data_IF_914669377656
#
_entry.id   IF_914669377656
#
_cell.length_a   1.000
_cell.length_b   1.000
_cell.length_c   1.000
_cell.angle_alpha   90.00
_cell.angle_beta   90.00
_cell.angle_gamma   90.00
#
_symmetry.space_group_name_H-M   'P 1'
#
loop_
_entity.id
_entity.type
_entity.pdbx_description
1 polymer ?
#
# COMPACT_ATOMS: atom_id res chain seq x y z
N UNK A 1 -14.02 20.72 0.13
CA UNK A 1 -14.12 21.62 -1.40
C UNK A 1 -12.54 22.28 -1.16
N UNK A 2 -11.99 21.92 -1.62
CA UNK A 2 -10.73 22.58 -1.92
C UNK A 2 -10.94 23.02 -3.51
N UNK A 3 -10.22 24.38 -3.60
CA UNK A 3 -10.75 25.34 -4.98
C UNK A 3 -9.65 25.15 -5.89
N UNK A 4 -10.09 24.25 -6.97
CA UNK A 4 -9.38 24.37 -8.33
C UNK A 4 -8.92 25.74 -9.16
N UNK A 5 -8.31 26.58 -8.07
CA UNK A 5 -7.86 27.64 -9.26
C UNK A 5 -6.90 27.05 -10.58
N UNK A 6 -7.59 27.00 -11.24
CA UNK A 6 -6.76 26.92 -13.02
C UNK A 6 -5.42 27.46 -12.95
N UNK A 7 -4.63 26.37 -12.59
CA UNK A 7 -3.37 27.72 -13.36
C UNK A 7 -3.12 27.50 -14.81
N UNK A 8 -2.69 28.67 -15.03
CA UNK A 8 -2.93 29.47 -16.14
C UNK A 8 -1.39 29.17 -17.17
N UNK A 9 -1.56 28.24 -18.09
CA UNK A 9 -0.41 27.87 -19.15
C UNK A 9 0.08 28.83 -19.43
N UNK A 10 1.36 29.10 -18.91
CA UNK A 10 2.09 30.08 -19.08
C UNK A 10 2.86 29.69 -19.94
N UNK A 11 3.00 29.31 -21.12
CA UNK A 11 3.89 28.90 -22.25
C UNK A 11 5.29 30.40 -22.18
N UNK A 12 6.21 30.43 -21.63
CA UNK A 12 6.92 31.08 -21.76
C UNK A 12 8.20 30.72 -23.01
N UNK A 13 7.60 31.17 -23.78
CA UNK A 13 8.54 31.63 -24.91
C UNK A 13 9.75 32.40 -24.90
N UNK A 14 10.50 32.09 -24.31
CA UNK A 14 11.75 33.34 -23.97
C UNK A 14 13.30 32.34 -23.67
N UNK A 15 13.65 32.07 -24.76
CA UNK A 15 14.86 31.33 -25.01
C UNK A 15 15.15 32.15 -26.63
N UNK A 16 15.15 33.55 -26.65
CA UNK A 16 16.13 34.01 -27.80
C UNK A 16 17.20 34.03 -27.14
N UNK A 17 18.17 32.92 -27.51
CA UNK A 17 19.47 32.88 -27.51
C UNK A 17 20.20 34.03 -28.76
N UNK A 18 19.87 35.40 -28.38
CA UNK A 18 21.30 36.00 -29.14
C UNK A 18 22.29 35.23 -29.23
N UNK A 19 22.81 34.60 -30.29
CA UNK A 19 24.06 34.66 -30.82
C UNK A 19 24.60 35.90 -31.35
N UNK A 20 25.45 36.24 -30.30
CA UNK A 20 26.07 37.45 -30.40
C UNK A 20 26.76 37.49 -31.31
N UNK A 21 27.05 37.81 -32.17
CA UNK A 21 27.47 37.95 -33.78
C UNK A 21 28.67 39.00 -33.15
N UNK A 22 29.89 38.77 -31.97
CA UNK A 22 30.98 40.08 -32.14
C UNK A 22 31.49 40.01 -33.66
N UNK A 23 31.05 40.22 -34.46
CA UNK A 23 31.69 40.48 -36.06
C UNK A 23 32.98 41.19 -35.75
N UNK A 24 33.90 40.64 -35.61
CA UNK A 24 34.92 41.51 -36.16
C UNK A 24 35.61 41.23 -37.39
N UNK A 25 35.25 41.71 -37.94
CA UNK A 25 35.86 41.91 -39.85
C UNK A 25 37.93 41.36 -40.11
N UNK A 26 37.65 40.28 -40.73
CA UNK A 26 38.65 40.26 -41.19
C UNK A 26 38.31 38.70 -42.08
N UNK A 27 38.38 39.31 -43.66
CA UNK A 27 38.45 38.35 -44.78
C UNK A 27 39.21 37.18 -44.43
N UNK A 28 38.01 35.88 -44.63
CA UNK A 28 37.96 34.90 -45.41
C UNK A 28 37.32 34.47 -46.72
N UNK A 29 37.72 35.08 -47.74
CA UNK A 29 37.35 34.43 -48.84
C UNK A 29 36.88 33.16 -48.80
N UNK A 30 35.31 32.42 -48.87
CA UNK A 30 35.20 31.26 -48.77
C UNK A 30 34.20 30.44 -48.30
N UNK A 31 32.91 31.16 -47.51
CA UNK A 31 31.74 30.91 -47.20
C UNK A 31 30.76 31.31 -48.05
N UNK A 32 30.96 30.05 -48.66
CA UNK A 32 29.73 29.33 -49.32
C UNK A 32 28.21 29.66 -48.94
N UNK A 33 27.50 30.49 -49.35
CA UNK A 33 26.09 29.84 -48.46
C UNK A 33 25.66 28.59 -48.28
N UNK A 34 25.40 28.48 -46.73
CA UNK A 34 24.90 27.46 -45.92
C UNK A 34 24.40 26.31 -47.28
N UNK A 35 24.63 24.93 -46.93
CA UNK A 35 24.12 24.38 -48.30
C UNK A 35 23.07 23.72 -47.53
N UNK A 36 21.68 24.22 -48.40
CA UNK A 36 20.30 24.43 -47.85
C UNK A 36 19.95 22.99 -48.02
N UNK A 37 20.18 21.65 -48.41
CA UNK A 37 20.60 20.16 -48.52
C UNK A 37 21.23 19.63 -46.81
N UNK A 38 21.48 20.30 -46.51
CA UNK A 38 22.45 20.14 -45.42
C UNK A 38 21.75 20.66 -43.88
N UNK A 39 21.07 21.84 -44.05
CA UNK A 39 20.54 22.32 -42.98
C UNK A 39 19.24 21.73 -42.87
N UNK A 40 18.54 21.36 -43.71
CA UNK A 40 17.48 20.49 -44.11
C UNK A 40 17.71 18.92 -43.36
N UNK A 41 18.70 18.20 -43.83
CA UNK A 41 18.88 17.44 -43.31
C UNK A 41 19.31 17.15 -42.00
N UNK A 42 19.66 18.30 -41.45
CA UNK A 42 20.21 18.58 -39.40
C UNK A 42 18.97 18.69 -39.04
N UNK A 43 17.67 19.45 -39.39
CA UNK A 43 16.63 19.72 -39.15
C UNK A 43 15.83 18.61 -39.45
N UNK A 44 15.90 17.23 -39.95
CA UNK A 44 15.04 16.34 -40.34
C UNK A 44 15.62 14.89 -38.98
N UNK A 45 17.05 15.05 -38.90
CA UNK A 45 17.64 14.54 -37.93
C UNK A 45 17.34 14.59 -36.74
N UNK A 46 17.78 16.19 -36.71
CA UNK A 46 16.97 16.49 -34.78
C UNK A 46 15.46 16.60 -34.81
N UNK A 47 14.61 16.64 -35.74
CA UNK A 47 13.11 16.12 -35.37
C UNK A 47 13.16 14.67 -35.41
N UNK A 48 14.00 13.63 -35.83
CA UNK A 48 13.68 12.32 -35.78
C UNK A 48 13.68 12.25 -34.68
N UNK A 49 15.16 12.69 -34.28
CA UNK A 49 15.59 12.32 -32.18
C UNK A 49 14.43 13.02 -31.36
N UNK A 50 13.74 13.70 -31.17
CA UNK A 50 13.11 14.48 -30.94
C UNK A 50 11.36 13.22 -31.07
N UNK A 51 11.57 13.30 -31.57
CA UNK A 51 9.94 12.40 -32.44
C UNK A 51 9.99 10.81 -32.14
N UNK A 52 11.13 10.46 -31.70
CA UNK A 52 11.79 9.03 -30.92
C UNK A 52 11.54 8.27 -32.08
N UNK A 53 11.32 8.33 -33.47
CA UNK A 53 11.28 7.61 -34.54
C UNK A 53 12.31 6.92 -35.18
N UNK A 54 12.72 5.58 -34.68
CA UNK A 54 13.79 4.88 -34.93
C UNK A 54 13.90 4.25 -36.48
N UNK A 55 12.59 4.54 -37.51
CA UNK A 55 12.39 4.59 -38.52
C UNK A 55 13.19 5.31 -39.43
N UNK A 56 12.89 6.50 -39.19
CA UNK A 56 13.06 7.83 -39.67
C UNK A 56 14.62 8.30 -39.33
N UNK A 57 14.95 7.98 -38.12
CA UNK A 57 16.65 7.78 -37.85
C UNK A 57 17.79 7.19 -38.80
N UNK A 58 16.88 5.58 -38.93
CA UNK A 58 17.54 4.44 -39.88
C UNK A 58 17.24 5.23 -41.18
N UNK A 59 16.79 6.02 -41.46
CA UNK A 59 16.44 6.63 -42.98
C UNK A 59 17.72 7.84 -43.03
N UNK A 60 17.58 8.10 -42.09
CA UNK A 60 18.63 9.61 -41.99
C UNK A 60 20.04 8.58 -41.59
N UNK A 61 20.24 7.86 -41.19
CA UNK A 61 21.75 7.49 -40.91
C UNK A 61 22.19 6.63 -41.65
N UNK A 62 21.34 5.82 -42.79
CA UNK A 62 21.78 4.51 -43.23
C UNK A 62 22.59 3.71 -43.16
N UNK A 63 22.87 3.15 -43.42
CA UNK A 63 24.28 1.82 -43.08
C UNK A 63 24.68 1.85 -41.90
N UNK A 64 24.90 3.39 -41.53
CA UNK A 64 25.69 3.46 -39.99
C UNK A 64 24.63 3.10 -38.66
N UNK A 65 23.52 2.99 -38.92
CA UNK A 65 22.64 2.45 -37.80
C UNK A 65 21.89 1.39 -37.72
N UNK A 66 22.96 0.13 -37.18
CA UNK A 66 22.59 -1.39 -37.68
C UNK A 66 21.01 -1.31 -36.99
N UNK A 67 20.71 -2.99 -37.70
CA UNK A 67 19.82 -3.65 -36.74
C UNK A 67 19.91 -4.14 -35.21
N UNK A 68 20.72 -4.07 -35.10
CA UNK A 68 20.87 -4.04 -33.20
C UNK A 68 20.77 -2.93 -32.54
N UNK A 69 21.31 -1.36 -33.04
CA UNK A 69 21.07 -0.45 -32.44
C UNK A 69 19.90 0.23 -32.30
N UNK A 70 19.37 -0.20 -33.65
CA UNK A 70 17.69 0.26 -33.87
C UNK A 70 16.81 -0.44 -32.83
N UNK A 71 16.95 -1.63 -32.68
CA UNK A 71 16.24 -2.94 -31.77
C UNK A 71 16.52 -2.51 -30.72
N UNK A 72 18.36 -1.88 -29.76
CA UNK A 72 18.18 -1.37 -28.63
C UNK A 72 17.94 -0.25 -28.60
N UNK A 73 17.49 1.06 -29.34
CA UNK A 73 16.90 2.61 -28.85
C UNK A 73 15.56 2.10 -29.02
N UNK A 74 15.17 1.17 -30.07
CA UNK A 74 13.24 1.13 -30.04
C UNK A 74 13.14 0.81 -28.36
N UNK A 75 14.07 -0.23 -27.64
CA UNK A 75 13.55 -0.62 -26.53
C UNK A 75 14.07 0.77 -25.53
N UNK A 76 14.92 1.17 -25.95
CA UNK A 76 15.24 2.46 -24.67
C UNK A 76 13.74 3.59 -25.31
N UNK A 77 13.51 4.13 -26.18
CA UNK A 77 13.00 5.21 -26.42
C UNK A 77 11.14 4.91 -26.54
N UNK A 78 10.81 3.92 -26.05
CA UNK A 78 9.54 3.34 -26.73
C UNK A 78 8.68 4.26 -24.99
N UNK A 79 9.15 4.12 -23.66
CA UNK A 79 9.00 4.76 -22.32
C UNK A 79 7.29 4.02 -22.52
N UNK A 80 7.10 2.86 -22.35
CA UNK A 80 6.24 1.97 -21.86
C UNK A 80 6.54 1.40 -20.27
N UNK A 81 5.30 1.05 -19.74
CA UNK A 81 5.88 0.35 -18.74
C UNK A 81 5.74 -1.24 -19.21
N UNK A 82 6.71 -1.83 -18.62
CA UNK A 82 6.77 -3.35 -18.79
C UNK A 82 8.24 -3.60 -18.56
N UNK A 83 8.93 -4.20 -19.24
CA UNK A 83 10.17 -5.34 -18.84
C UNK A 83 11.29 -4.36 -18.67
N UNK A 84 11.39 -3.09 -18.94
CA UNK A 84 12.58 -1.90 -19.20
C UNK A 84 11.97 -1.33 -18.29
N UNK A 85 11.37 -0.39 -18.13
CA UNK A 85 10.81 0.98 -16.98
C UNK A 85 9.29 0.30 -16.18
N UNK A 86 9.23 0.49 -15.13
CA UNK A 86 8.12 0.44 -13.73
C UNK A 86 6.98 1.31 -14.64
N UNK A 87 5.85 1.55 -14.12
CA UNK A 87 4.90 2.88 -14.70
C UNK A 87 5.41 3.92 -14.38
N UNK A 88 6.16 4.40 -13.25
CA UNK A 88 6.15 5.85 -12.62
C UNK A 88 7.65 6.09 -13.22
N UNK A 89 8.72 5.62 -13.82
CA UNK A 89 9.50 5.43 -14.49
C UNK A 89 9.45 5.67 -16.11
N UNK A 90 8.36 4.85 -16.75
CA UNK A 90 7.87 5.32 -17.98
C UNK A 90 7.36 6.55 -18.05
N UNK A 91 6.68 7.07 -17.26
CA UNK A 91 5.97 8.35 -17.08
C UNK A 91 6.43 9.37 -16.57
N UNK A 92 7.75 9.37 -15.82
CA UNK A 92 8.81 10.47 -16.02
C UNK A 92 9.62 10.45 -17.35
N UNK A 93 10.05 9.75 -17.55
CA UNK A 93 10.89 9.64 -19.33
C UNK A 93 9.65 10.34 -20.12
N UNK A 94 8.75 10.24 -20.05
CA UNK A 94 7.44 10.66 -21.50
C UNK A 94 7.74 12.14 -21.07
N UNK A 95 7.40 12.56 -19.32
CA UNK A 95 6.98 14.38 -19.26
C UNK A 95 8.50 14.85 -19.94
N UNK A 96 9.81 14.49 -18.84
CA UNK A 96 11.00 15.22 -19.62
C UNK A 96 10.91 14.90 -21.25
N UNK A 97 10.68 14.02 -21.67
CA UNK A 97 11.05 14.16 -23.14
C UNK A 97 9.78 14.52 -24.12
N UNK A 98 8.82 15.13 -23.47
CA UNK A 98 7.68 15.95 -24.11
C UNK A 98 8.16 17.56 -24.08
N UNK A 99 9.36 17.57 -23.38
CA UNK A 99 9.77 19.24 -22.96
C UNK A 99 10.64 19.67 -24.21
N UNK A 100 11.01 18.31 -25.04
CA UNK A 100 12.47 18.18 -25.69
C UNK A 100 11.56 19.32 -27.28
N UNK A 101 12.81 20.21 -27.55
CA UNK A 101 12.68 21.36 -28.38
C UNK A 101 14.12 21.15 -29.30
N UNK A 102 14.01 21.51 -30.55
CA UNK A 102 15.33 21.91 -31.19
C UNK A 102 15.54 23.19 -31.47
N UNK A 103 16.95 23.81 -31.99
CA UNK A 103 16.89 24.74 -33.18
C UNK A 103 18.19 24.56 -33.71
N UNK A 104 18.15 24.61 -35.03
CA UNK A 104 19.34 24.64 -35.70
C UNK A 104 19.89 25.73 -36.46
N UNK A 105 21.31 25.83 -35.46
CA UNK A 105 22.08 26.97 -36.34
C UNK A 105 22.62 26.96 -37.49
N UNK A 106 21.77 27.50 -38.83
CA UNK A 106 21.97 27.01 -39.93
C UNK A 106 23.31 27.95 -40.09
N UNK A 107 23.90 29.55 -39.09
CA UNK A 107 25.37 29.54 -39.27
C UNK A 107 26.47 28.90 -39.15
N UNK A 108 26.23 27.79 -38.76
CA UNK A 108 27.54 27.05 -37.90
C UNK A 108 27.68 25.76 -39.05
N UNK A 109 26.35 26.01 -40.37
CA UNK A 109 26.91 24.76 -41.28
C UNK A 109 28.33 24.48 -41.93
N UNK A 110 29.13 23.77 -41.57
CA UNK A 110 30.54 23.66 -42.43
C UNK A 110 30.44 22.50 -43.07
N UNK A 111 30.62 22.14 -44.94
CA UNK A 111 31.55 21.20 -45.54
C UNK A 111 32.46 21.56 -45.82
N UNK A 112 32.57 19.92 -46.11
CA UNK A 112 34.46 19.73 -45.99
C UNK A 112 34.75 19.22 -47.43
N UNK A 113 35.89 19.65 -48.40
CA UNK A 113 36.31 18.82 -49.40
C UNK A 113 35.89 17.45 -49.60
N UNK A 114 36.14 16.31 -48.53
CA UNK A 114 35.54 14.93 -48.66
C UNK A 114 34.58 14.85 -49.09
N UNK A 115 33.27 15.33 -48.57
CA UNK A 115 32.30 15.32 -48.45
C UNK A 115 31.53 14.69 -46.82
N UNK A 116 32.23 15.37 -45.94
CA UNK A 116 31.50 15.55 -44.55
C UNK A 116 31.25 17.15 -44.44
N UNK A 117 30.51 16.75 -43.64
CA UNK A 117 29.64 18.29 -43.22
C UNK A 117 29.35 18.36 -41.80
N UNK A 118 29.13 19.12 -40.87
CA UNK A 118 28.58 19.33 -39.66
C UNK A 118 28.04 20.48 -39.56
N UNK A 119 26.99 20.27 -38.55
CA UNK A 119 25.91 21.46 -38.19
C UNK A 119 25.64 21.56 -36.61
N UNK A 120 25.75 22.39 -36.18
CA UNK A 120 25.61 22.58 -34.65
C UNK A 120 24.06 22.53 -34.53
N UNK A 121 23.32 21.77 -33.59
CA UNK A 121 22.14 21.52 -33.52
C UNK A 121 21.67 22.15 -31.91
N UNK A 122 21.02 22.94 -31.18
CA UNK A 122 20.79 23.22 -29.72
C UNK A 122 19.26 22.54 -29.35
N UNK A 123 19.42 21.08 -28.84
CA UNK A 123 18.27 20.66 -28.01
C UNK A 123 17.78 21.30 -27.12
N UNK A 124 16.71 22.16 -26.30
CA UNK A 124 16.24 22.23 -25.36
C UNK A 124 15.46 21.30 -24.54
N UNK A 125 15.45 20.92 -23.41
CA UNK A 125 14.58 19.94 -22.39
C UNK A 125 14.31 20.82 -20.88
N UNK A 126 13.42 20.08 -20.43
CA UNK A 126 12.96 20.78 -19.24
C UNK A 126 14.13 20.25 -17.94
N UNK A 127 15.02 21.19 -17.05
CA UNK A 127 16.05 20.82 -15.87
C UNK A 127 15.98 19.74 -15.19
N UNK A 128 15.06 18.82 -15.90
CA UNK A 128 14.50 17.43 -14.14
C UNK A 128 15.54 17.07 -13.28
N UNK A 129 17.16 17.55 -13.42
CA UNK A 129 17.42 17.52 -12.48
C UNK A 129 17.17 18.15 -11.31
N UNK A 130 16.98 19.49 -11.58
CA UNK A 130 16.98 20.32 -10.31
C UNK A 130 15.41 19.94 -9.49
N UNK A 131 14.40 19.39 -10.44
CA UNK A 131 13.53 18.93 -9.96
C UNK A 131 13.33 17.67 -9.39
N UNK A 132 14.47 16.61 -9.97
CA UNK A 132 14.81 15.46 -9.01
C UNK A 132 15.31 15.93 -8.05
N UNK A 133 15.60 16.97 -6.93
CA UNK A 133 16.37 17.31 -6.11
C UNK A 133 15.38 18.37 -5.03
N UNK A 134 14.11 18.05 -5.85
CA UNK A 134 13.14 18.82 -4.70
C UNK A 134 12.35 17.40 -4.16
N UNK A 135 12.00 17.94 -3.04
CA UNK A 135 11.13 16.33 -2.35
C UNK A 135 9.87 16.50 -2.88
N UNK A 136 9.75 15.68 -3.79
CA UNK A 136 9.14 15.34 -4.92
C UNK A 136 8.88 13.50 -4.71
N UNK A 137 7.73 13.16 -3.70
CA UNK A 137 7.29 11.91 -3.57
C UNK A 137 6.40 10.82 -4.35
N UNK A 138 5.60 12.50 -4.86
CA UNK A 138 4.39 11.60 -5.97
C UNK A 138 4.43 12.00 -7.54
N UNK A 139 4.64 10.62 -8.35
CA UNK A 139 5.00 11.41 -9.72
C UNK A 139 4.46 12.04 -10.64
N UNK A 140 2.73 12.50 -10.08
CA UNK A 140 1.74 13.46 -10.49
C UNK A 140 2.43 14.92 -10.42
N UNK A 141 3.00 14.91 -9.15
CA UNK A 141 3.33 16.47 -8.67
C UNK A 141 5.01 16.50 -9.26
N UNK A 142 5.83 15.62 -9.51
CA UNK A 142 7.12 15.39 -10.74
C UNK A 142 6.69 15.71 -11.97
N UNK A 143 5.43 15.37 -12.32
CA UNK A 143 5.19 15.76 -14.19
C UNK A 143 4.60 17.29 -13.99
N UNK A 144 3.66 17.56 -13.23
CA UNK A 144 3.61 18.93 -13.21
C UNK A 144 4.68 19.96 -12.99
N UNK A 145 5.20 19.84 -12.00
CA UNK A 145 6.41 20.16 -11.98
C UNK A 145 7.57 20.45 -12.75
N UNK A 146 8.02 19.17 -13.97
CA UNK A 146 8.71 19.54 -14.98
C UNK A 146 8.17 20.14 -16.27
N UNK A 147 6.37 20.36 -16.61
CA UNK A 147 6.26 21.46 -17.10
C UNK A 147 6.22 22.57 -16.50
N UNK A 148 6.89 22.89 -15.78
CA UNK A 148 6.52 24.31 -15.58
C UNK A 148 8.11 24.80 -15.05
N UNK A 149 9.35 23.75 -15.17
CA UNK A 149 10.58 23.65 -15.03
C UNK A 149 11.11 24.92 -15.97
N UNK A 150 12.36 25.26 -15.01
CA UNK A 150 13.41 25.68 -15.90
C UNK A 150 14.26 24.76 -16.80
N UNK A 151 14.38 25.56 -18.20
CA UNK A 151 15.10 24.80 -19.07
C UNK A 151 16.87 24.73 -19.55
N UNK A 152 17.21 23.60 -19.64
CA UNK A 152 18.46 23.98 -20.00
C UNK A 152 18.82 23.23 -21.60
N UNK A 153 19.92 23.72 -21.89
CA UNK A 153 20.26 23.55 -23.70
C UNK A 153 21.45 22.67 -23.97
N UNK A 154 21.47 21.35 -24.37
CA UNK A 154 22.31 20.82 -24.78
C UNK A 154 22.59 20.61 -26.60
N UNK A 155 24.08 21.72 -26.14
CA UNK A 155 24.57 21.69 -27.66
C UNK A 155 25.07 20.76 -28.25
N UNK A 156 24.99 19.68 -29.87
CA UNK A 156 25.61 19.20 -29.91
C UNK A 156 26.49 19.19 -31.64
N UNK A 157 27.27 18.91 -31.85
CA UNK A 157 27.64 19.35 -33.32
C UNK A 157 27.37 17.61 -34.07
N UNK A 158 26.03 17.80 -35.10
CA UNK A 158 25.61 16.86 -35.85
C UNK A 158 26.58 16.88 -36.79
N UNK A 159 27.21 15.76 -37.28
CA UNK A 159 28.25 15.29 -38.68
C UNK A 159 27.34 14.92 -39.72
N UNK A 160 27.89 14.30 -40.63
CA UNK A 160 27.03 14.34 -41.76
C UNK A 160 27.94 13.51 -43.07
N UNK A 161 27.72 12.61 -43.61
CA UNK A 161 28.13 12.36 -44.81
C UNK A 161 27.54 12.76 -46.45
N UNK A 162 28.11 13.00 -47.60
CA UNK A 162 27.20 13.06 -48.96
C UNK A 162 27.49 11.58 -49.44
N UNK A 163 26.25 10.86 -49.51
CA UNK A 163 26.11 9.91 -50.21
C UNK A 163 24.97 10.06 -51.59
N UNK A 164 25.28 10.05 -52.76
CA UNK A 164 24.55 10.59 -54.01
C UNK A 164 24.48 12.02 -53.79
N UNK A 165 23.24 12.20 -53.70
CA UNK A 165 22.04 13.87 -53.37
C UNK A 165 22.00 13.67 -51.96
N UNK A 166 22.21 13.31 -51.22
CA UNK A 166 21.55 13.30 -49.51
C UNK A 166 22.68 13.51 -48.68
N UNK A 167 22.52 13.74 -47.68
CA UNK A 167 23.53 14.19 -46.89
C UNK A 167 22.51 13.14 -45.45
N UNK A 168 23.60 12.36 -44.89
CA UNK A 168 23.45 10.93 -44.30
C UNK A 168 24.13 11.29 -42.73
N UNK A 169 23.37 11.13 -41.40
CA UNK A 169 23.71 11.72 -40.06
C UNK A 169 24.75 10.31 -39.87
N UNK A 170 25.62 10.68 -39.22
CA UNK A 170 26.87 9.78 -38.99
C UNK A 170 27.17 9.91 -37.46
N UNK A 171 26.92 10.78 -36.74
CA UNK A 171 26.63 10.53 -35.37
C UNK A 171 25.68 10.50 -34.80
N UNK A 172 24.86 10.05 -35.27
CA UNK A 172 23.28 9.88 -34.57
C UNK A 172 23.32 8.73 -32.89
N UNK A 173 23.95 8.00 -33.07
CA UNK A 173 24.38 7.48 -31.38
C UNK A 173 24.80 8.08 -30.76
N UNK A 174 25.73 8.91 -30.86
CA UNK A 174 26.23 10.15 -29.37
C UNK A 174 25.29 11.43 -29.77
N UNK A 175 24.09 11.45 -30.26
CA UNK A 175 23.05 12.43 -30.27
C UNK A 175 22.09 11.81 -29.66
N UNK A 176 21.78 10.75 -29.70
CA UNK A 176 20.70 9.73 -29.28
C UNK A 176 21.09 9.77 -27.58
N UNK A 177 22.71 9.10 -27.05
CA UNK A 177 22.98 9.38 -25.89
C UNK A 177 23.12 10.28 -25.39
N UNK A 178 23.18 11.76 -25.67
CA UNK A 178 23.47 12.77 -24.96
C UNK A 178 22.11 13.83 -24.92
N UNK A 179 20.79 13.65 -25.63
CA UNK A 179 19.53 14.03 -25.83
C UNK A 179 19.21 12.94 -24.67
N UNK A 180 19.20 11.73 -24.70
CA UNK A 180 18.57 10.75 -23.81
C UNK A 180 19.25 10.28 -22.30
N UNK A 181 20.27 11.24 -22.08
CA UNK A 181 20.97 10.78 -20.65
C UNK A 181 20.09 10.46 -20.23
N UNK A 182 19.43 11.41 -19.53
CA UNK A 182 18.11 11.31 -18.40
C UNK A 182 17.40 10.04 -18.25
N UNK A 183 17.22 9.09 -19.32
CA UNK A 183 16.87 7.63 -19.43
C UNK A 183 17.83 6.73 -18.56
N UNK A 184 18.91 7.07 -18.33
CA UNK A 184 19.92 6.52 -17.10
C UNK A 184 19.80 6.71 -15.63
N UNK A 185 18.83 7.76 -15.43
CA UNK A 185 18.98 8.12 -14.05
C UNK A 185 17.29 6.88 -13.62
N UNK A 186 17.95 6.91 -11.83
CA UNK A 186 17.28 6.52 -11.40
C UNK A 186 15.37 7.26 -10.43
N UNK A 187 14.37 6.79 -11.19
CA UNK A 187 13.16 7.33 -10.53
C UNK A 187 12.21 6.81 -9.31
N UNK A 188 12.54 7.38 -8.48
CA UNK A 188 11.62 6.41 -6.86
C UNK A 188 10.37 7.15 -7.10
N UNK A 189 9.57 7.09 -6.83
CA UNK A 189 8.12 7.73 -6.45
C UNK A 189 7.29 7.15 -5.74
N UNK A 190 7.11 7.15 -4.19
CA UNK A 190 5.50 6.69 -3.86
C UNK A 190 4.49 6.43 -4.30
N UNK A 191 3.84 4.99 -4.34
CA UNK A 191 2.53 5.39 -4.56
C UNK A 191 1.69 6.08 -3.63
N UNK A 192 0.76 7.23 -3.83
CA UNK A 192 0.09 7.87 -3.41
C UNK A 192 -1.30 6.94 -3.08
N UNK A 193 -1.00 6.14 -1.75
CA UNK A 193 -1.71 5.49 -1.27
C UNK A 193 -3.36 5.24 -1.09
N UNK A 194 -3.74 6.80 -0.86
CA UNK A 194 -5.06 7.42 -0.74
C UNK A 194 -5.71 7.29 -2.13
N UNK A 195 -5.27 6.98 -3.39
CA UNK A 195 -5.67 7.17 -4.72
C UNK A 195 -5.96 5.54 -5.09
N UNK A 196 -5.32 4.80 -4.36
CA UNK A 196 -5.04 3.30 -5.09
C UNK A 196 -6.42 2.46 -4.50
N UNK A 197 -7.57 2.91 -4.43
CA UNK A 197 -8.83 2.24 -4.33
C UNK A 197 -8.20 1.36 -2.71
N UNK A 198 -7.46 2.08 -2.22
CA UNK A 198 -7.33 1.11 -0.60
C UNK A 198 -8.77 0.47 -0.27
N UNK A 199 -9.06 -0.98 0.47
CA UNK A 199 -10.06 -1.22 1.28
C UNK A 199 -9.61 -1.35 2.57
N UNK A 200 -10.92 -1.06 3.13
CA UNK A 200 -10.68 -1.72 4.66
C UNK A 200 -11.63 -2.15 5.44
N UNK A 201 -11.34 -2.90 6.19
CA UNK A 201 -12.19 -3.62 6.99
C UNK A 201 -12.17 -4.62 8.18
N UNK A 202 -13.01 -4.72 9.22
CA UNK A 202 -12.95 -4.85 10.56
C UNK A 202 -13.35 -6.58 10.82
N UNK A 203 -12.33 -6.77 11.80
CA UNK A 203 -12.30 -7.84 12.28
C UNK A 203 -12.79 -7.81 14.16
N UNK A 204 -13.87 -7.82 14.75
CA UNK A 204 -14.35 -7.99 15.81
C UNK A 204 -15.29 -9.03 16.55
N UNK A 205 -14.13 -9.74 17.58
CA UNK A 205 -15.00 -10.62 18.37
C UNK A 205 -14.79 -12.16 17.85
N UNK A 206 -15.19 -12.68 16.56
CA UNK A 206 -14.79 -13.70 15.99
C UNK A 206 -14.03 -13.23 14.27
N UNK A 207 -12.82 -13.91 15.10
CA UNK A 207 -11.70 -14.10 13.92
C UNK A 207 -11.63 -14.18 12.11
N UNK A 208 -13.30 -14.95 12.19
CA UNK A 208 -13.83 -15.41 10.55
C UNK A 208 -14.87 -14.41 10.22
N UNK A 209 -14.77 -13.43 10.50
CA UNK A 209 -15.80 -12.65 10.22
C UNK A 209 -15.50 -11.27 9.61
N UNK A 210 -15.00 -11.00 8.74
CA UNK A 210 -14.19 -9.92 7.95
C UNK A 210 -15.35 -9.19 7.45
N UNK A 211 -15.93 -7.75 8.13
CA UNK A 211 -17.07 -7.20 7.31
C UNK A 211 -16.16 -5.73 6.65
N UNK A 212 -16.59 -5.76 5.22
CA UNK A 212 -15.81 -4.72 5.00
C UNK A 212 -16.47 -3.21 4.84
N UNK A 213 -17.59 -3.41 5.31
CA UNK A 213 -18.18 -1.77 5.61
C UNK A 213 -17.92 -1.06 6.55
N UNK A 214 -17.84 0.36 5.89
CA UNK A 214 -16.97 0.91 6.75
C UNK A 214 -17.79 1.57 7.94
N UNK A 215 -19.45 1.05 8.20
CA UNK A 215 -19.96 0.88 9.28
C UNK A 215 -20.44 -0.26 10.15
N UNK A 216 -19.82 -0.57 10.88
CA UNK A 216 -20.40 -1.57 11.72
C UNK A 216 -20.90 -1.13 13.15
N UNK A 217 -22.11 -2.08 13.60
CA UNK A 217 -22.66 -1.73 14.97
C UNK A 217 -22.47 -3.02 15.55
N UNK A 218 -21.14 -3.34 16.56
CA UNK A 218 -21.05 -4.58 17.21
C UNK A 218 -21.42 -4.46 18.87
N UNK A 219 -21.92 -5.41 19.70
CA UNK A 219 -22.35 -5.58 21.32
C UNK A 219 -21.17 -5.71 21.78
N UNK A 220 -21.22 -5.45 22.54
CA UNK A 220 -20.18 -5.95 24.31
C UNK A 220 -18.50 -6.26 23.44
N UNK A 221 -18.58 -5.34 22.99
CA UNK A 221 -17.07 -5.23 21.81
C UNK A 221 -15.62 -5.61 23.32
N UNK A 222 -14.89 -6.16 22.98
CA UNK A 222 -13.55 -6.23 24.17
C UNK A 222 -12.56 -5.44 23.43
N UNK A 223 -12.54 -6.35 21.68
CA UNK A 223 -11.63 -5.09 21.01
C UNK A 223 -12.23 -5.36 19.59
N UNK A 224 -11.38 -4.19 19.17
CA UNK A 224 -11.60 -3.87 17.47
C UNK A 224 -10.27 -4.52 16.50
N UNK A 225 -10.14 -4.63 15.48
CA UNK A 225 -8.80 -4.80 14.62
C UNK A 225 -9.88 -4.71 13.15
N UNK A 226 -8.53 -3.78 12.85
CA UNK A 226 -8.85 -3.00 11.33
C UNK A 226 -7.89 -2.98 10.93
N UNK A 227 -7.60 -3.77 9.32
CA UNK A 227 -6.84 -3.28 8.42
C UNK A 227 -7.04 -2.69 7.25
N UNK A 228 -6.10 -2.25 6.49
CA UNK A 228 -6.25 -1.93 4.86
C UNK A 228 -5.67 -2.85 4.26
N UNK A 229 -6.07 -3.19 2.82
CA UNK A 229 -5.58 -4.20 1.77
C UNK A 229 -6.15 -3.29 0.71
N UNK A 230 -5.45 -3.32 -0.13
CA UNK A 230 -5.78 -3.21 -2.22
C UNK A 230 -5.74 -4.12 -2.96
N UNK A 231 -5.82 -4.08 -4.17
CA UNK A 231 -6.38 -5.18 -4.71
C UNK A 231 -4.95 -5.95 -5.24
N UNK A 232 -5.60 -7.13 -5.58
CA UNK A 232 -3.95 -7.95 -5.46
C UNK A 232 -2.99 -7.94 -6.78
N UNK A 233 -3.33 -6.71 -7.93
CA UNK A 233 -2.45 -6.55 -8.81
C UNK A 233 -1.78 -4.97 -8.29
N UNK A 234 -1.38 -4.54 -7.06
CA UNK A 234 -0.89 -3.73 -6.47
C UNK A 234 0.19 -3.70 -5.33
N UNK A 235 -0.37 -4.98 -4.72
CA UNK A 235 0.22 -5.12 -3.42
C UNK A 235 1.62 -5.20 -3.38
N UNK A 236 2.96 -6.03 -4.19
CA UNK A 236 4.21 -6.14 -4.18
C UNK A 236 4.83 -4.78 -4.67
N UNK A 237 4.02 -3.63 -4.73
CA UNK A 237 4.54 -1.86 -5.14
C UNK A 237 4.71 -1.47 -4.22
N UNK A 238 3.47 -1.53 -3.11
CA UNK A 238 3.23 -0.49 -1.55
C UNK A 238 4.37 -0.34 -0.84
N UNK A 239 5.08 0.58 -1.02
CA UNK A 239 5.98 0.66 -0.03
C UNK A 239 4.78 0.92 1.58
N UNK A 240 4.72 0.01 2.41
CA UNK A 240 4.37 0.07 3.79
C UNK A 240 4.20 1.08 4.70
N UNK A 241 5.40 1.33 4.27
CA UNK A 241 6.48 2.29 5.35
C UNK A 241 5.88 3.78 5.56
N UNK A 242 5.66 3.85 6.93
CA UNK A 242 5.00 5.74 6.85
C UNK A 242 3.25 5.42 6.94
N UNK A 243 3.09 4.03 6.94
CA UNK A 243 1.77 3.35 7.05
C UNK A 243 1.11 4.22 8.42
N UNK A 244 -0.01 4.89 8.93
CA UNK A 244 -0.10 4.75 10.82
C UNK A 244 -1.42 4.76 10.50
N UNK A 245 -2.25 4.51 11.81
CA UNK A 245 -3.59 4.12 12.22
C UNK A 245 -3.68 5.17 13.30
N UNK A 246 -4.90 6.04 13.30
CA UNK A 246 -5.16 7.21 14.35
C UNK A 246 -6.66 6.51 14.64
N UNK A 247 -6.49 6.21 16.22
CA UNK A 247 -8.03 5.39 16.71
C UNK A 247 -8.57 6.33 17.74
N UNK A 248 -9.81 7.13 17.54
CA UNK A 248 -10.38 7.77 18.51
C UNK A 248 -11.50 7.01 18.75
N UNK A 249 -12.38 7.61 19.92
CA UNK A 249 -13.62 7.42 20.89
C UNK A 249 -14.50 8.30 20.65
N UNK A 250 -15.84 9.02 20.22
CA UNK A 250 -16.28 9.70 20.26
C UNK A 250 -15.55 11.15 19.66
N UNK A 251 -14.56 10.97 18.73
CA UNK A 251 -14.25 12.20 18.26
C UNK A 251 -12.39 12.25 18.93
N UNK A 252 -12.02 11.69 19.89
CA UNK A 252 -11.02 11.53 21.08
C UNK A 252 -9.95 10.97 20.57
N UNK A 253 -8.82 11.33 20.06
CA UNK A 253 -8.19 10.81 19.81
C UNK A 253 -7.32 9.83 21.05
N UNK A 254 -7.20 8.54 20.84
CA UNK A 254 -6.98 7.54 22.04
C UNK A 254 -5.29 6.83 22.01
N UNK A 255 -5.05 6.45 20.55
CA UNK A 255 -3.64 6.21 20.12
C UNK A 255 -3.90 6.52 18.41
N UNK A 256 -2.07 5.84 18.32
CA UNK A 256 -1.77 6.61 16.77
C UNK A 256 -0.49 5.46 17.04
N UNK A 257 -0.63 4.52 16.06
CA UNK A 257 0.39 3.63 15.37
C UNK A 257 0.81 3.61 14.61
N UNK A 258 1.99 2.96 14.29
CA UNK A 258 2.17 2.84 12.84
C UNK A 258 2.46 1.20 12.40
N UNK A 259 1.05 1.12 11.15
CA UNK A 259 0.75 -0.25 11.03
C UNK A 259 -0.46 -0.17 10.01
N UNK A 260 -0.31 -1.08 9.09
CA UNK A 260 -1.24 -1.10 8.58
C UNK A 260 -2.85 -2.29 8.77
N UNK A 261 -2.38 -2.83 10.07
CA UNK A 261 -3.51 -3.31 10.43
C UNK A 261 -3.14 -3.15 11.69
N UNK A 262 -3.82 -2.52 12.42
CA UNK A 262 -4.62 -2.00 13.84
C UNK A 262 -5.40 -2.69 14.35
N UNK A 263 -4.98 -2.91 15.93
CA UNK A 263 -5.77 -3.81 17.02
C UNK A 263 -5.95 -3.06 17.78
N UNK A 264 -7.33 -2.74 18.70
CA UNK A 264 -7.72 -1.57 20.20
C UNK A 264 -8.17 -3.23 20.37
N UNK A 265 -7.90 -2.70 22.09
CA UNK A 265 -8.97 -3.96 23.29
C UNK A 265 -8.79 -2.82 24.52
N UNK A 266 -10.04 -3.59 25.31
CA UNK A 266 -9.84 -3.21 26.94
C UNK A 266 -8.36 -3.19 27.33
N UNK A 267 -7.32 -4.13 26.63
CA UNK A 267 -6.39 -4.32 27.60
C UNK A 267 -5.78 -3.10 27.45
N UNK A 268 -5.62 -2.39 25.99
CA UNK A 268 -4.65 -1.16 25.50
C UNK A 268 -4.30 -0.45 27.37
N UNK A 269 -3.56 0.47 27.46
CA UNK A 269 -3.41 0.91 28.36
C UNK A 269 -4.13 2.54 28.44
N UNK A 270 -4.82 3.07 28.99
CA UNK A 270 -5.87 4.05 28.99
C UNK A 270 -6.96 3.69 28.29
N UNK A 271 -7.63 2.56 27.78
CA UNK A 271 -8.57 2.55 26.57
C UNK A 271 -9.88 2.79 27.76
N UNK A 272 -10.60 3.64 27.12
CA UNK A 272 -12.06 3.44 27.79
C UNK A 272 -12.86 2.02 27.45
N UNK A 273 -12.68 1.85 28.99
CA UNK A 273 -13.59 0.77 28.85
C UNK A 273 -15.16 0.52 30.10
N UNK A 274 -15.83 -0.05 30.00
CA UNK A 274 -17.56 0.00 30.31
C UNK A 274 -16.95 -0.50 32.35
N UNK A 275 -18.40 0.37 32.84
CA UNK A 275 -17.79 0.14 34.15
C UNK A 275 -17.61 -1.51 35.00
N UNK A 276 -18.03 -2.65 34.43
CA UNK A 276 -17.17 -3.75 34.52
C UNK A 276 -15.85 -4.12 34.00
N UNK A 277 -15.12 -3.10 33.21
CA UNK A 277 -13.87 -3.45 32.60
C UNK A 277 -13.39 -4.17 31.76
N UNK A 278 -14.79 -5.29 31.64
CA UNK A 278 -14.78 -6.39 30.65
C UNK A 278 -14.78 -5.80 29.18
N UNK A 279 -15.70 -4.79 28.78
CA UNK A 279 -15.73 -4.04 27.14
C UNK A 279 -14.89 -2.85 27.46
N UNK A 280 -15.09 -2.36 25.92
CA UNK A 280 -14.41 -1.53 25.66
C UNK A 280 -16.06 -0.09 26.37
N UNK A 281 -15.77 1.07 26.42
CA UNK A 281 -17.08 2.00 26.63
C UNK A 281 -17.81 1.76 25.23
N UNK A 282 -19.37 2.02 25.80
CA UNK A 282 -20.33 2.58 24.65
C UNK A 282 -19.67 3.94 23.55
N UNK A 283 -19.58 3.45 22.53
CA UNK A 283 -19.56 4.86 21.41
C UNK A 283 -19.10 4.36 20.37
N UNK A 284 -18.60 5.30 19.32
CA UNK A 284 -18.06 5.58 18.26
C UNK A 284 -16.64 4.99 18.13
N UNK A 285 -15.90 4.23 18.13
CA UNK A 285 -14.57 3.73 17.28
C UNK A 285 -14.06 4.00 15.91
N UNK A 286 -13.68 5.17 15.72
CA UNK A 286 -13.11 5.52 14.64
C UNK A 286 -11.58 5.60 14.10
N UNK A 287 -11.00 4.03 13.43
CA UNK A 287 -10.23 4.11 12.58
C UNK A 287 -9.79 4.71 11.07
N UNK A 288 -8.47 5.55 11.61
CA UNK A 288 -8.62 6.27 10.55
C UNK A 288 -6.77 5.59 9.74
N UNK A 289 -6.92 5.48 8.67
CA UNK A 289 -5.32 5.08 8.19
C UNK A 289 -4.47 6.04 7.46
N UNK A 290 -3.39 6.70 7.56
CA UNK A 290 -2.97 8.01 7.08
C UNK A 290 -1.83 6.84 6.45
N UNK A 291 -1.55 7.71 5.26
CA UNK A 291 0.50 7.35 4.62
C UNK A 291 0.98 8.23 5.31
N UNK A 292 2.48 8.42 4.70
CA UNK A 292 3.72 9.12 5.02
C UNK A 292 3.64 10.39 5.19
N UNK A 293 2.21 11.26 4.43
CA UNK A 293 2.35 12.36 3.95
C UNK A 293 1.10 13.07 4.50
N UNK A 294 0.62 12.08 5.41
CA UNK A 294 -1.00 12.53 6.15
C UNK A 294 -1.90 12.44 5.65
N UNK A 295 -2.18 12.29 4.36
CA UNK A 295 -3.18 11.81 3.63
C UNK A 295 -3.66 10.46 3.63
N UNK A 296 -5.42 10.94 4.57
CA UNK A 296 -5.93 9.76 4.40
C UNK A 296 -6.44 8.13 3.44
N UNK A 297 -6.06 7.48 3.61
CA UNK A 297 -5.83 6.33 2.83
C UNK A 297 -7.46 5.63 3.01
N UNK A 298 -7.91 5.45 4.40
CA UNK A 298 -9.31 4.28 4.68
C UNK A 298 -9.76 5.38 5.82
N UNK A 299 -10.90 5.98 6.36
CA UNK A 299 -11.60 5.69 7.64
C UNK A 299 -12.56 4.95 7.37
N UNK A 300 -13.12 4.38 8.94
CA UNK A 300 -13.93 3.18 8.88
C UNK A 300 -14.29 3.93 10.58
N UNK A 301 -15.40 3.45 10.65
CA UNK A 301 -16.55 3.77 12.50
C UNK A 301 -17.01 2.23 13.01
N UNK A 302 -16.55 1.71 13.45
CA UNK A 302 -17.69 0.44 14.32
C UNK A 302 -18.02 1.48 16.18
N UNK A 303 -19.22 1.32 16.24
CA UNK A 303 -20.34 1.28 16.94
C UNK A 303 -20.51 0.41 18.11
N UNK A 304 -19.55 0.59 19.29
CA UNK A 304 -19.54 -0.46 20.22
C UNK A 304 -21.09 -0.06 20.94
N UNK A 305 -21.93 -1.14 21.15
CA UNK A 305 -23.01 -0.69 22.14
C UNK A 305 -22.61 -1.66 23.38
N UNK A 306 -23.27 -1.42 24.85
CA UNK A 306 -23.41 -2.12 25.48
C UNK A 306 -24.91 -2.62 25.88
N UNK A 307 -24.71 -3.42 25.70
CA UNK A 307 -26.21 -4.51 26.07
C UNK A 307 -25.99 -5.03 27.30
N UNK A 308 -27.16 -5.51 28.27
CA UNK A 308 -27.44 -6.10 29.25
C UNK A 308 -27.29 -7.69 28.75
N UNK A 309 -26.00 -8.51 28.86
CA UNK A 309 -26.43 -9.70 28.25
C UNK A 309 -26.74 -10.62 29.60
N UNK A 310 -28.34 -11.05 29.18
CA UNK A 310 -28.92 -12.36 29.92
C UNK A 310 -27.70 -13.37 29.98
N UNK A 311 -26.94 -13.64 31.41
CA UNK A 311 -26.60 -14.94 30.87
C UNK A 311 -27.05 -16.06 30.90
N UNK A 312 -27.16 -16.65 29.99
CA UNK A 312 -27.83 -17.88 29.50
C UNK A 312 -26.53 -19.05 29.89
N UNK A 313 -26.76 -19.66 30.81
CA UNK A 313 -25.85 -21.17 31.38
C UNK A 313 -26.53 -21.78 30.60
N UNK A 314 -26.15 -23.14 29.81
CA UNK A 314 -25.92 -24.16 29.20
C UNK A 314 -25.05 -25.43 30.50
N UNK A 315 -25.90 -26.45 30.51
CA UNK A 315 -24.77 -27.57 30.72
C UNK A 315 -24.49 -28.66 29.30
N UNK A 316 -23.56 -28.40 28.81
CA UNK A 316 -23.30 -29.71 27.63
C UNK A 316 -23.00 -30.74 28.10
N UNK A 317 -23.85 -31.74 27.33
CA UNK A 317 -23.25 -33.02 27.70
C UNK A 317 -23.71 -33.89 29.03
N UNK A 318 -24.90 -33.26 29.79
CA UNK A 318 -25.55 -34.18 30.93
C UNK A 318 -26.74 -35.00 29.77
N UNK A 319 -26.47 -36.17 30.48
CA UNK A 319 -27.53 -37.21 30.50
C UNK A 319 -28.48 -37.41 31.54
N UNK A 320 -29.74 -37.17 31.64
CA UNK A 320 -30.14 -37.40 33.02
C UNK A 320 -29.86 -38.69 33.67
N UNK A 321 -29.53 -39.87 32.83
CA UNK A 321 -29.21 -41.34 33.76
C UNK A 321 -27.88 -41.57 33.30
N UNK A 322 -26.80 -42.15 34.25
CA UNK A 322 -25.63 -42.86 33.79
C UNK A 322 -25.62 -44.09 34.87
N UNK A 323 -25.08 -45.28 34.01
CA UNK A 323 -24.80 -46.85 34.36
C UNK A 323 -23.30 -46.86 34.66
N UNK A 324 -22.78 -47.25 35.97
CA UNK A 324 -21.66 -47.41 36.01
C UNK A 324 -20.45 -46.64 35.33
N UNK A 325 -20.82 -44.97 35.54
CA UNK A 325 -20.20 -43.89 35.17
C UNK A 325 -18.42 -44.38 35.42
N UNK A 326 -17.34 -44.32 34.72
CA UNK A 326 -16.11 -43.96 35.08
C UNK A 326 -15.73 -42.34 34.81
N UNK A 327 -16.45 -41.68 34.00
CA UNK A 327 -16.01 -40.17 33.83
C UNK A 327 -17.39 -39.95 33.65
N UNK A 328 -17.62 -38.74 34.29
CA UNK A 328 -18.93 -37.62 34.11
C UNK A 328 -18.15 -35.91 33.67
N UNK A 329 -18.05 -35.92 32.35
CA UNK A 329 -17.42 -34.40 32.27
C UNK A 329 -18.55 -33.40 32.06
N UNK A 330 -18.70 -32.33 32.65
CA UNK A 330 -19.62 -31.13 32.59
C UNK A 330 -19.08 -29.59 31.90
N UNK A 331 -19.07 -28.76 31.32
CA UNK A 331 -18.93 -27.19 30.85
C UNK A 331 -20.00 -26.59 31.47
N UNK A 332 -19.85 -25.54 32.19
CA UNK A 332 -20.36 -24.33 32.03
C UNK A 332 -20.43 -23.89 30.57
N UNK A 333 -21.18 -23.73 29.61
CA UNK A 333 -21.47 -22.88 28.48
C UNK A 333 -22.26 -21.64 28.69
N UNK A 334 -21.62 -20.89 28.04
CA UNK A 334 -22.32 -18.72 28.37
C UNK A 334 -22.01 -18.23 27.07
N UNK A 335 -23.21 -17.95 27.04
CA UNK A 335 -23.09 -17.10 25.90
C UNK A 335 -22.15 -15.28 26.07
N UNK A 336 -21.75 -15.56 26.88
CA UNK A 336 -20.61 -13.84 27.23
C UNK A 336 -19.78 -13.80 28.21
N UNK A 337 -18.75 -12.89 28.07
CA UNK A 337 -17.41 -13.33 28.62
C UNK A 337 -17.43 -13.42 30.19
N UNK A 338 -17.87 -14.67 30.60
CA UNK A 338 -17.67 -14.47 32.19
C UNK A 338 -16.58 -14.79 32.61
N UNK A 339 -15.97 -13.98 33.53
CA UNK A 339 -14.87 -14.31 34.23
C UNK A 339 -15.06 -15.45 35.35
N UNK A 340 -14.59 -16.77 34.53
CA UNK A 340 -14.77 -18.15 35.23
C UNK A 340 -13.83 -18.45 36.38
N UNK A 341 -12.94 -17.29 36.45
CA UNK A 341 -12.12 -17.13 38.34
C UNK A 341 -12.93 -17.23 38.96
N UNK A 342 -14.00 -16.46 39.03
CA UNK A 342 -15.07 -16.35 39.91
C UNK A 342 -16.13 -16.95 40.15
N UNK A 343 -16.26 -18.17 39.37
CA UNK A 343 -17.07 -18.82 39.70
C UNK A 343 -16.49 -19.93 40.80
N UNK A 344 -17.86 -21.06 40.92
CA UNK A 344 -17.20 -21.94 42.12
C UNK A 344 -18.59 -22.80 41.36
N UNK A 345 -18.35 -24.53 41.65
CA UNK A 345 -19.69 -25.34 41.36
C UNK A 345 -19.40 -26.40 42.97
N UNK A 346 -20.25 -26.51 43.56
CA UNK A 346 -21.11 -27.46 44.34
C UNK A 346 -21.76 -29.18 43.39
N UNK A 347 -20.67 -30.05 43.76
CA UNK A 347 -21.44 -31.40 43.58
C UNK A 347 -22.21 -31.74 44.74
N UNK A 348 -24.00 -31.91 44.75
CA UNK A 348 -24.59 -32.72 45.86
C UNK A 348 -24.55 -34.63 45.54
N UNK A 349 -24.53 -35.12 46.70
CA UNK A 349 -25.35 -36.70 46.41
C UNK A 349 -26.32 -36.81 47.09
N UNK A 350 -27.63 -37.10 47.04
CA UNK A 350 -28.42 -37.01 48.24
C UNK A 350 -28.89 -35.88 48.82
N UNK A 351 -28.77 -34.65 48.18
CA UNK A 351 -28.89 -33.44 49.07
C UNK A 351 -27.89 -33.24 49.71
N UNK A 352 -26.56 -33.97 50.06
CA UNK A 352 -25.32 -33.32 50.90
C UNK A 352 -24.10 -33.10 49.87
N UNK A 353 -23.54 -31.79 49.96
CA UNK A 353 -22.49 -31.38 49.28
C UNK A 353 -21.51 -32.32 49.76
N UNK A 354 -20.63 -32.77 48.70
CA UNK A 354 -19.56 -33.99 48.72
C UNK A 354 -18.30 -33.14 47.62
N UNK A 355 -18.49 -32.13 47.32
CA UNK A 355 -17.34 -31.83 46.44
C UNK A 355 -17.54 -30.12 46.17
N UNK A 356 -16.88 -29.36 45.97
CA UNK A 356 -16.83 -27.74 46.20
C UNK A 356 -15.31 -27.77 44.97
N UNK A 357 -15.00 -26.69 43.94
CA UNK A 357 -14.16 -26.60 43.38
C UNK A 357 -14.22 -25.05 42.40
N UNK A 358 -13.29 -24.19 43.04
CA UNK A 358 -13.41 -22.72 42.59
C UNK A 358 -12.89 -22.23 41.34
N UNK A 359 -12.96 -21.15 40.65
CA UNK A 359 -12.22 -21.18 39.12
C UNK A 359 -12.20 -21.48 38.20
N UNK A 360 -13.25 -22.86 38.43
CA UNK A 360 -13.33 -23.81 37.20
C UNK A 360 -14.76 -23.53 36.48
N UNK A 361 -14.39 -23.48 35.00
CA UNK A 361 -15.98 -22.98 34.59
C UNK A 361 -16.38 -25.20 34.22
N UNK A 362 -15.41 -26.02 34.67
CA UNK A 362 -15.78 -27.35 34.41
C UNK A 362 -15.48 -28.19 35.16
N UNK A 363 -16.69 -29.15 35.42
CA UNK A 363 -16.77 -30.34 36.17
C UNK A 363 -16.14 -31.24 35.50
N UNK A 364 -15.30 -31.96 35.96
CA UNK A 364 -14.70 -33.40 36.10
C UNK A 364 -14.89 -34.16 36.74
N UNK A 365 -16.06 -35.04 36.57
CA UNK A 365 -15.73 -36.40 37.88
C UNK A 365 -15.26 -37.31 37.37
N UNK A 366 -14.30 -38.28 38.36
CA UNK A 366 -13.41 -39.15 37.68
C UNK A 366 -13.94 -39.89 38.98
N UNK A 367 -13.98 -41.23 38.63
CA UNK A 367 -14.40 -42.54 39.47
C UNK A 367 -12.65 -42.88 40.29
N UNK A 368 -11.73 -42.35 39.49
CA UNK A 368 -10.03 -42.45 40.08
C UNK A 368 -9.80 -41.45 40.80
N UNK A 369 -10.16 -40.55 41.11
CA UNK A 369 -10.10 -39.08 41.74
C UNK A 369 -10.56 -39.22 43.14
N UNK A 370 -10.17 -39.84 44.13
CA UNK A 370 -11.09 -40.35 45.28
C UNK A 370 -11.15 -39.30 46.41
N UNK A 371 -10.02 -38.18 46.41
CA UNK A 371 -10.61 -37.05 46.65
C UNK A 371 -12.01 -35.87 46.51
N UNK A 372 -12.51 -36.45 45.54
CA UNK A 372 -13.24 -35.77 44.29
C UNK A 372 -14.95 -36.54 44.39
N UNK A 373 -14.90 -37.61 44.37
CA UNK A 373 -15.76 -38.24 44.54
C UNK A 373 -16.82 -39.38 45.39
N UNK A 374 -17.95 -39.52 45.83
CA UNK A 374 -18.42 -40.49 46.94
C UNK A 374 -18.12 -41.97 45.70
N UNK A 375 -17.42 -42.86 45.85
CA UNK A 375 -17.27 -43.89 45.64
C UNK A 375 -18.14 -45.11 45.94
N UNK A 376 -18.45 -46.02 45.21
CA UNK A 376 -19.06 -47.42 45.45
C UNK A 376 -18.13 -48.11 46.30
N UNK A 377 -18.22 -49.42 47.14
CA UNK A 377 -17.72 -50.46 47.91
C UNK A 377 -16.46 -50.54 47.17
N UNK A 378 -16.27 -51.01 46.09
CA UNK A 378 -15.12 -51.26 45.04
C UNK A 378 -14.09 -50.48 44.77
N UNK A 379 -14.52 -48.89 44.71
CA UNK A 379 -13.97 -47.69 44.83
C UNK A 379 -13.46 -47.81 43.29
N UNK A 380 -14.37 -48.06 42.20
CA UNK A 380 -14.39 -48.51 41.08
C UNK A 380 -15.51 -47.47 40.42
N UNK A 381 -16.41 -47.07 40.80
CA UNK A 381 -17.44 -46.70 40.17
C UNK A 381 -17.65 -45.41 41.37
N UNK A 382 -18.90 -44.11 40.47
CA UNK A 382 -19.57 -43.22 41.47
C UNK A 382 -20.57 -44.22 42.04
N UNK A 383 -21.14 -43.61 43.45
CA UNK A 383 -22.13 -44.61 43.89
C UNK A 383 -23.51 -44.24 43.51
N UNK A 384 -24.20 -45.19 43.39
CA UNK A 384 -25.65 -44.68 43.16
C UNK A 384 -26.25 -43.84 43.60
N UNK A 385 -27.16 -42.79 43.33
CA UNK A 385 -27.91 -41.87 43.70
C UNK A 385 -28.26 -40.79 42.76
N UNK A 386 -29.00 -40.13 43.07
CA UNK A 386 -29.15 -38.77 42.39
C UNK A 386 -28.17 -37.78 43.04
N UNK A 387 -27.48 -37.19 41.66
CA UNK A 387 -26.42 -36.15 41.83
C UNK A 387 -27.31 -34.55 41.83
N UNK A 388 -26.45 -33.67 41.86
CA UNK A 388 -26.68 -32.47 41.79
C UNK A 388 -25.58 -31.26 41.81
N UNK A 389 -25.24 -30.83 40.53
CA UNK A 389 -24.18 -30.20 39.87
C UNK A 389 -23.98 -28.05 40.09
N UNK A 390 -24.06 -27.77 40.77
CA UNK A 390 -24.98 -26.19 41.28
C UNK A 390 -23.41 -25.31 40.71
N UNK A 391 -23.57 -24.47 39.86
CA UNK A 391 -22.34 -23.28 39.45
C UNK A 391 -23.10 -22.36 40.61
N UNK A 392 -21.78 -21.42 40.88
CA UNK A 392 -21.97 -20.07 41.65
C UNK A 392 -21.20 -19.06 41.23
N UNK A 393 -21.38 -17.90 41.10
CA UNK A 393 -20.43 -16.74 40.99
C UNK A 393 -20.05 -16.23 42.56
N UNK A 394 -19.13 -15.66 42.76
CA UNK A 394 -18.70 -15.08 44.03
C UNK A 394 -18.95 -13.97 44.87
N UNK A 395 -20.39 -14.25 44.58
CA UNK A 395 -21.07 -13.49 45.28
C UNK A 395 -22.38 -14.88 46.32
N UNK A 396 -22.01 -16.01 45.78
CA UNK A 396 -22.66 -16.94 46.07
C UNK A 396 -24.22 -16.98 45.53
N UNK A 397 -24.67 -16.32 43.97
CA UNK A 397 -25.84 -16.34 43.55
C UNK A 397 -25.31 -17.47 42.82
N UNK A 398 -26.62 -18.25 42.09
CA UNK A 398 -26.96 -19.83 41.94
C UNK A 398 -26.85 -19.10 40.27
N UNK A 399 -25.78 -19.56 39.20
CA UNK A 399 -25.83 -19.34 38.23
C UNK A 399 -26.96 -20.44 37.47
N UNK A 400 -26.61 -21.54 37.78
CA UNK A 400 -27.05 -22.84 36.90
C UNK A 400 -27.34 -24.18 38.13
N UNK A 401 -28.00 -24.86 37.91
CA UNK A 401 -28.13 -26.03 38.76
C UNK A 401 -28.59 -27.22 37.43
N UNK A 402 -28.90 -28.26 38.09
CA UNK A 402 -29.22 -29.69 37.12
C UNK A 402 -28.28 -30.64 37.81
N UNK A 403 -29.25 -31.59 38.00
CA UNK A 403 -29.40 -32.86 38.64
C UNK A 403 -29.12 -34.10 37.72
N UNK A 404 -28.93 -34.93 37.85
CA UNK A 404 -28.91 -36.23 36.79
C UNK A 404 -28.89 -37.47 37.66
N UNK A 405 -28.90 -38.95 37.86
CA UNK A 405 -29.17 -40.09 38.65
C UNK A 405 -27.79 -41.18 38.08
N UNK A 406 -27.34 -41.71 39.01
CA UNK A 406 -26.11 -42.84 38.54
C UNK A 406 -26.09 -43.71 39.10
N UNK A 407 -26.65 -44.95 38.47
CA UNK A 407 -27.39 -46.17 38.53
C UNK A 407 -25.88 -47.38 38.80
N UNK A 408 -26.04 -48.13 39.45
CA UNK A 408 -24.69 -49.25 39.70
C UNK A 408 -26.00 -50.94 39.10
N UNK A 409 -25.21 -51.52 38.38
CA UNK A 409 -25.27 -52.71 37.53
C UNK A 409 -25.35 -54.29 38.40
#
# INVERSE_FOLDING_TARGET
>A
MRDYSTKMLAVVLCSAMAFSSTGCDKDKEGTKEADSSLVTAAGQCADALIARDIEDISDLAGDSFSEEDQARWSRILNFEPGPVYSTSESRSLKAIADTLSFEVNTSSATVNDDGSASVIVAFTMADYSSVLNEDITVISDFEDSIAGAATEDLTIDLTFEKTGDEWLCTNYDVALEYVYEFTNEEYDFRIPLGECGAHGGWNAEDPSSISEDPEITVQNAQWFSCGIWFDEDSSDDIDWSGIYCVVTHNGEELVREEDYLMSYSTSYPGAPADPSGCYLEEGDYTFTFYDADDIEIWSGTATNVIVDVELEFDIAGLDPEYVNPETIQFELIWTSDFDTAQCYFTLEHEGEVVYTEYGNPYIWLFASDCDRSVLDPTGSYLIEGEYTATFYDSSDNVLISQSFIVHEL
#
